data_IF_286881991610
#
_entry.id   IF_286881991610
#
_cell.length_a   1.000
_cell.length_b   1.000
_cell.length_c   1.000
_cell.angle_alpha   90.00
_cell.angle_beta   90.00
_cell.angle_gamma   90.00
#
_symmetry.space_group_name_H-M   'P 1'
#
loop_
_entity.id
_entity.type
_entity.pdbx_description
1 polymer ?
#
# COMPACT_ATOMS: atom_id res chain seq x y z
N UNK A 1 -22.48 19.36 -55.99
CA UNK A 1 -21.42 18.31 -55.38
C UNK A 1 -21.51 17.79 -54.39
N UNK A 2 -21.76 16.56 -54.38
CA UNK A 2 -21.98 15.73 -52.58
C UNK A 2 -21.01 15.05 -52.54
N UNK A 3 -20.17 15.55 -51.75
CA UNK A 3 -18.99 14.54 -51.51
C UNK A 3 -19.15 13.62 -50.41
N UNK A 4 -19.03 12.38 -50.50
CA UNK A 4 -19.75 11.02 -49.46
C UNK A 4 -18.15 10.93 -48.58
N UNK A 5 -18.30 11.19 -47.22
CA UNK A 5 -17.14 11.16 -46.53
C UNK A 5 -18.16 9.54 -45.76
N UNK A 6 -17.12 8.44 -46.19
CA UNK A 6 -17.50 7.05 -45.61
C UNK A 6 -16.47 7.18 -43.96
N UNK A 7 -17.11 7.11 -42.81
CA UNK A 7 -16.76 6.92 -41.87
C UNK A 7 -16.22 5.23 -41.53
N UNK A 8 -15.20 4.80 -41.39
CA UNK A 8 -14.60 3.39 -40.97
C UNK A 8 -14.70 3.37 -39.37
N UNK A 9 -15.94 2.93 -38.88
CA UNK A 9 -15.93 2.27 -37.84
C UNK A 9 -15.02 1.20 -37.33
N UNK A 10 -13.73 1.12 -36.39
CA UNK A 10 -13.08 0.11 -36.04
C UNK A 10 -14.40 -0.57 -34.52
N UNK A 11 -14.64 -1.72 -34.66
CA UNK A 11 -15.46 -2.22 -33.36
C UNK A 11 -14.83 -2.96 -33.28
N UNK A 12 -14.02 -2.80 -31.92
CA UNK A 12 -13.03 -3.72 -30.53
C UNK A 12 -14.10 -4.34 -29.99
N UNK A 13 -14.26 -5.52 -30.42
CA UNK A 13 -15.28 -6.61 -29.58
C UNK A 13 -14.41 -7.65 -29.15
N UNK A 14 -13.94 -7.15 -27.67
CA UNK A 14 -13.12 -8.57 -26.93
C UNK A 14 -14.20 -8.99 -25.91
N UNK A 15 -14.55 -10.20 -25.67
CA UNK A 15 -15.35 -10.97 -24.51
C UNK A 15 -15.31 -10.76 -23.42
N UNK A 16 -16.13 -9.79 -22.93
CA UNK A 16 -16.57 -9.27 -21.65
C UNK A 16 -16.44 -10.91 -20.85
N UNK A 17 -15.08 -10.47 -19.51
CA UNK A 17 -14.70 -11.52 -18.82
C UNK A 17 -16.05 -11.20 -17.61
N UNK A 18 -16.81 -12.62 -17.59
CA UNK A 18 -17.90 -12.57 -16.39
C UNK A 18 -17.02 -12.97 -15.07
N UNK A 19 -17.60 -12.52 -13.97
CA UNK A 19 -16.76 -13.20 -12.70
C UNK A 19 -17.63 -14.31 -12.14
N UNK A 20 -16.65 -15.29 -11.84
CA UNK A 20 -16.97 -16.39 -11.95
C UNK A 20 -17.75 -17.16 -10.33
N UNK A 21 -19.01 -17.28 -10.00
CA UNK A 21 -20.03 -17.61 -8.92
C UNK A 21 -19.33 -18.59 -8.08
N UNK A 22 -19.24 -18.89 -7.18
CA UNK A 22 -19.26 -19.99 -5.89
C UNK A 22 -18.18 -21.09 -6.22
N UNK A 23 -17.61 -21.09 -5.06
CA UNK A 23 -17.82 -22.04 -4.43
C UNK A 23 -17.27 -21.97 -2.78
N UNK A 24 -17.71 -22.01 -1.96
CA UNK A 24 -17.76 -22.35 -0.25
C UNK A 24 -17.18 -23.94 -0.58
N UNK A 25 -16.10 -24.29 -0.09
CA UNK A 25 -15.78 -25.34 0.70
C UNK A 25 -14.95 -25.34 1.72
N UNK A 26 -15.11 -26.04 3.27
CA UNK A 26 -14.37 -26.73 4.08
C UNK A 26 -12.87 -26.15 4.68
N UNK A 27 -12.83 -25.67 5.96
CA UNK A 27 -11.77 -25.21 7.09
C UNK A 27 -10.86 -26.93 6.93
N UNK A 28 -10.36 -27.37 5.97
CA UNK A 28 -9.33 -28.39 6.91
C UNK A 28 -8.55 -27.89 8.03
N UNK A 29 -8.75 -28.08 8.86
CA UNK A 29 -6.68 -27.89 9.79
C UNK A 29 -5.78 -29.04 9.39
N UNK A 30 -5.18 -28.37 8.09
CA UNK A 30 -3.88 -28.56 7.99
C UNK A 30 -2.38 -28.48 8.44
N UNK A 31 -1.51 -29.17 9.15
CA UNK A 31 -0.24 -28.42 9.65
C UNK A 31 0.72 -28.02 8.62
N UNK A 32 1.03 -26.77 8.75
CA UNK A 32 2.29 -26.68 7.69
C UNK A 32 3.08 -27.68 7.81
N UNK A 33 3.71 -27.79 6.44
CA UNK A 33 5.23 -28.58 6.42
C UNK A 33 6.34 -27.13 6.61
N UNK A 34 7.48 -27.43 7.75
CA UNK A 34 8.78 -26.61 7.84
C UNK A 34 9.62 -27.05 6.42
N UNK A 35 10.28 -25.80 6.40
CA UNK A 35 11.68 -25.63 5.95
C UNK A 35 11.48 -24.56 4.73
N UNK A 36 12.34 -23.74 4.55
CA UNK A 36 13.21 -23.26 3.66
C UNK A 36 13.97 -21.89 4.58
N UNK A 37 15.54 -22.36 4.49
CA UNK A 37 16.07 -21.71 5.40
C UNK A 37 16.68 -20.06 5.10
N UNK A 38 16.38 -19.79 6.51
CA UNK A 38 16.37 -18.44 6.69
C UNK A 38 17.83 -17.93 6.55
N UNK A 39 18.28 -16.72 5.61
CA UNK A 39 19.59 -16.08 5.97
C UNK A 39 20.41 -15.85 7.16
N UNK A 40 21.59 -16.19 7.56
CA UNK A 40 22.14 -16.18 8.79
C UNK A 40 22.54 -14.89 9.37
N UNK A 41 22.20 -14.78 10.52
CA UNK A 41 22.00 -13.05 11.52
C UNK A 41 22.98 -12.26 11.06
N UNK A 42 22.93 -10.83 10.79
CA UNK A 42 24.03 -10.23 10.94
C UNK A 42 24.42 -9.81 12.63
N UNK A 43 25.65 -9.51 12.72
CA UNK A 43 26.06 -9.48 13.89
C UNK A 43 25.12 -8.26 14.86
N UNK A 44 25.03 -8.39 15.85
CA UNK A 44 23.57 -7.86 16.83
C UNK A 44 24.58 -6.54 17.10
N UNK A 45 23.97 -5.00 17.09
CA UNK A 45 24.65 -3.57 17.71
C UNK A 45 24.26 -3.85 19.04
N UNK A 46 25.11 -2.98 19.85
CA UNK A 46 24.84 -3.37 21.44
C UNK A 46 23.52 -2.24 21.29
N UNK A 47 22.54 -3.00 21.85
CA UNK A 47 21.43 -2.93 23.06
C UNK A 47 20.53 -1.00 22.96
N UNK A 48 19.70 -1.69 22.34
CA UNK A 48 18.57 -0.91 23.13
C UNK A 48 17.93 -1.74 23.39
N UNK A 49 17.50 -2.13 24.64
CA UNK A 49 16.47 -3.06 25.71
C UNK A 49 14.94 -3.15 25.27
N UNK A 50 14.82 -4.51 24.79
CA UNK A 50 13.18 -4.16 24.32
C UNK A 50 12.76 -4.48 26.22
N UNK A 51 11.67 -3.18 25.94
CA UNK A 51 10.18 -3.78 26.79
C UNK A 51 9.31 -3.38 26.41
N UNK A 52 8.97 -4.85 26.60
CA UNK A 52 7.19 -4.70 25.89
C UNK A 52 6.18 -4.47 27.06
N UNK A 53 4.95 -3.59 26.85
CA UNK A 53 4.13 -3.42 27.90
C UNK A 53 4.59 -1.88 28.32
N UNK A 54 4.32 -1.15 28.02
CA UNK A 54 3.27 0.13 27.92
C UNK A 54 3.00 1.08 27.20
N UNK A 55 1.80 1.52 26.80
CA UNK A 55 1.62 2.98 25.96
C UNK A 55 1.80 3.53 26.88
N UNK A 56 3.02 4.50 26.77
CA UNK A 56 4.07 5.55 27.73
C UNK A 56 3.18 6.76 27.34
N UNK A 57 2.53 7.01 29.18
CA UNK A 57 2.06 8.13 29.01
C UNK A 57 2.72 8.94 27.86
N UNK A 58 2.44 9.82 27.33
CA UNK A 58 3.44 11.12 26.31
C UNK A 58 4.06 11.98 27.35
N UNK A 59 5.54 11.97 27.34
CA UNK A 59 6.39 12.74 27.80
C UNK A 59 5.68 14.19 27.87
N UNK A 60 5.57 14.53 28.96
CA UNK A 60 5.17 16.25 29.17
C UNK A 60 6.06 17.02 28.88
N UNK A 61 7.64 16.90 28.30
CA UNK A 61 8.23 17.20 27.73
C UNK A 61 8.67 16.93 26.32
N UNK A 62 7.74 16.40 25.71
CA UNK A 62 8.12 16.09 24.22
C UNK A 62 7.23 18.06 23.91
N UNK A 63 7.70 18.40 22.81
CA UNK A 63 7.21 19.52 21.98
C UNK A 63 5.67 18.10 21.28
N UNK A 64 4.38 19.27 21.55
CA UNK A 64 3.67 18.36 21.16
C UNK A 64 3.93 17.82 19.51
N UNK A 65 4.34 18.77 18.88
CA UNK A 65 5.04 17.79 17.44
C UNK A 65 3.77 18.79 16.61
N UNK A 66 3.72 18.49 15.07
CA UNK A 66 2.86 18.35 14.05
C UNK A 66 2.47 17.07 14.24
N UNK A 67 0.82 17.33 15.46
CA UNK A 67 -0.06 16.40 15.40
C UNK A 67 -0.68 15.84 13.62
N UNK A 68 -0.86 14.86 13.61
CA UNK A 68 -1.74 14.19 12.49
C UNK A 68 -3.10 14.61 12.30
N UNK A 69 -4.03 14.79 13.44
CA UNK A 69 -4.94 16.05 13.28
C UNK A 69 -4.33 17.53 12.22
N UNK A 70 -3.70 18.00 13.24
CA UNK A 70 -3.00 19.28 12.54
C UNK A 70 -2.71 19.10 10.98
N UNK A 71 -1.95 18.25 10.43
CA UNK A 71 -1.89 18.45 9.19
C UNK A 71 -2.95 18.06 8.34
N UNK A 72 -3.97 17.05 9.03
CA UNK A 72 -5.02 16.74 8.20
C UNK A 72 -5.96 17.53 8.10
N UNK A 73 -5.90 19.04 8.70
CA UNK A 73 -6.82 20.37 9.21
C UNK A 73 -6.20 21.11 7.73
N UNK A 74 -5.14 20.92 7.42
CA UNK A 74 -4.74 21.73 6.07
C UNK A 74 -4.70 21.46 4.95
N UNK A 75 -4.87 19.92 4.61
CA UNK A 75 -4.97 19.13 3.46
C UNK A 75 -6.61 19.15 3.08
N UNK A 76 -7.72 19.83 3.54
CA UNK A 76 -9.34 19.78 3.57
C UNK A 76 -9.22 20.59 1.67
N UNK A 77 -8.47 21.67 1.80
CA UNK A 77 -8.93 22.12 0.02
C UNK A 77 -8.11 22.44 -0.74
N UNK A 78 -8.22 21.87 -1.51
CA UNK A 78 -7.08 21.74 -3.28
C UNK A 78 -6.91 23.35 -3.50
N UNK A 79 -6.70 24.26 -2.96
CA UNK A 79 -6.79 25.63 -4.15
C UNK A 79 -5.92 25.58 -5.35
N UNK A 80 -4.96 24.92 -5.42
CA UNK A 80 -4.31 25.04 -6.61
C UNK A 80 -3.88 23.16 -6.47
N UNK A 81 -3.76 23.05 -7.89
CA UNK A 81 -3.78 22.04 -8.50
C UNK A 81 -2.16 22.11 -8.85
N UNK A 82 -1.22 20.95 -8.61
CA UNK A 82 -0.14 20.35 -9.34
C UNK A 82 0.03 19.61 -10.29
N UNK A 83 -1.05 18.92 -10.60
CA UNK A 83 -1.63 18.05 -11.64
C UNK A 83 -2.32 18.25 -12.47
N UNK A 84 -2.02 17.97 -13.87
CA UNK A 84 -2.41 18.68 -14.99
C UNK A 84 -3.79 17.96 -15.84
N UNK A 85 -3.96 16.98 -14.64
CA UNK A 85 -5.34 15.75 -14.94
C UNK A 85 -5.44 15.01 -13.92
N UNK A 86 -6.89 14.82 -13.45
CA UNK A 86 -6.64 14.25 -11.83
C UNK A 86 -6.74 12.62 -12.37
N UNK A 87 -5.96 11.80 -11.66
CA UNK A 87 -5.71 10.86 -11.01
C UNK A 87 -6.93 9.48 -10.78
N UNK A 88 -6.69 8.62 -11.32
CA UNK A 88 -6.95 7.34 -10.60
C UNK A 88 -6.56 7.17 -9.65
N UNK A 89 -7.13 6.48 -8.46
CA UNK A 89 -6.62 5.29 -7.54
C UNK A 89 -5.96 4.07 -8.23
N UNK A 90 -6.75 3.23 -8.81
CA UNK A 90 -6.50 1.80 -9.77
C UNK A 90 -6.20 2.30 -11.02
N UNK A 91 -5.50 1.28 -11.70
CA UNK A 91 -5.71 1.28 -13.17
C UNK A 91 -6.94 0.97 -13.37
N UNK A 92 -7.69 1.76 -15.04
CA UNK A 92 -8.88 1.87 -15.47
C UNK A 92 -9.79 2.48 -14.57
N UNK A 93 -9.77 2.60 -13.25
CA UNK A 93 -10.23 3.37 -12.02
C UNK A 93 -11.02 5.10 -13.23
N UNK A 94 -11.77 5.67 -12.18
CA UNK A 94 -12.49 6.61 -12.41
C UNK A 94 -11.53 8.00 -11.99
N UNK A 95 -11.33 8.68 -12.84
CA UNK A 95 -9.92 9.99 -12.68
C UNK A 95 -10.77 11.44 -12.05
N UNK A 96 -10.35 11.30 -10.46
CA UNK A 96 -10.72 12.20 -9.66
C UNK A 96 -10.20 12.71 -8.44
N UNK A 97 -8.85 11.98 -8.42
CA UNK A 97 -8.34 12.58 -7.54
C UNK A 97 -6.88 13.53 -8.17
N UNK A 98 -7.20 14.81 -7.39
CA UNK A 98 -6.08 16.14 -7.77
C UNK A 98 -4.62 15.80 -6.96
N UNK A 99 -3.49 15.91 -7.38
CA UNK A 99 -2.50 16.21 -6.45
C UNK A 99 -2.45 17.88 -6.04
N UNK A 100 -2.47 18.39 -5.20
CA UNK A 100 -2.80 19.78 -4.88
C UNK A 100 -1.41 20.05 -3.88
N UNK A 101 -1.01 21.42 -4.81
CA UNK A 101 0.15 21.88 -4.08
C UNK A 101 -0.22 22.95 -2.74
N UNK A 102 0.85 22.69 -2.15
CA UNK A 102 1.13 23.48 -1.00
C UNK A 102 2.70 24.26 -0.99
N UNK A 103 2.78 25.89 -0.12
CA UNK A 103 4.11 26.21 -0.38
C UNK A 103 5.48 24.54 0.53
N UNK A 104 6.20 24.06 -0.27
CA UNK A 104 7.13 23.51 -0.27
C UNK A 104 6.43 21.66 -0.33
N UNK A 105 5.36 21.36 -0.69
CA UNK A 105 4.82 20.19 -0.54
C UNK A 105 3.46 19.49 -1.20
N UNK A 106 3.40 18.78 -1.44
CA UNK A 106 2.10 18.55 -2.25
C UNK A 106 1.28 17.77 -1.77
N UNK A 107 0.34 17.50 -1.43
CA UNK A 107 -0.99 16.18 -0.99
C UNK A 107 -1.84 16.16 -1.70
N UNK A 108 -2.50 14.97 -1.59
CA UNK A 108 -3.34 13.83 -2.79
C UNK A 108 -4.10 13.32 -1.57
N UNK A 109 -5.34 12.64 -2.08
CA UNK A 109 -6.03 11.39 -1.52
C UNK A 109 -5.80 9.86 -1.96
N UNK A 110 -5.33 9.00 -1.21
CA UNK A 110 -4.92 7.61 -1.78
C UNK A 110 -5.96 6.87 -1.05
N UNK A 111 -6.29 5.96 -1.38
CA UNK A 111 -6.84 4.83 -0.77
C UNK A 111 -6.36 3.79 0.49
N UNK A 112 -4.66 4.26 0.28
CA UNK A 112 -3.72 3.03 1.02
C UNK A 112 -3.89 1.93 0.48
N UNK A 113 -2.79 1.35 -0.58
CA UNK A 113 -3.10 -0.25 -0.62
C UNK A 113 -1.77 -0.10 0.38
N UNK A 114 -1.81 -1.67 0.94
CA UNK A 114 -0.73 -2.39 1.61
C UNK A 114 -0.50 -3.45 0.65
N UNK A 115 0.53 -3.87 0.08
CA UNK A 115 0.98 -5.17 -0.52
C UNK A 115 1.41 -5.96 0.53
N UNK A 116 0.82 -7.31 0.42
CA UNK A 116 1.12 -8.32 0.99
C UNK A 116 2.57 -8.52 1.17
N UNK A 117 3.35 -8.23 0.89
CA UNK A 117 4.86 -8.37 0.86
C UNK A 117 5.46 -9.16 2.22
N UNK A 118 6.89 -9.56 1.96
CA UNK A 118 7.91 -9.36 3.30
C UNK A 118 7.38 -10.93 4.04
N UNK A 119 7.01 -10.66 4.90
CA UNK A 119 6.61 -11.80 6.12
C UNK A 119 5.69 -12.75 5.95
N UNK A 120 5.48 -13.77 5.64
CA UNK A 120 4.45 -14.38 5.22
C UNK A 120 3.52 -15.11 6.50
N UNK A 121 2.12 -14.43 6.64
CA UNK A 121 1.34 -15.04 7.52
C UNK A 121 0.33 -15.26 6.95
N UNK A 122 -1.16 -16.11 7.69
CA UNK A 122 -2.40 -16.59 7.20
C UNK A 122 -3.02 -15.47 6.32
N UNK A 123 -2.68 -14.28 6.45
CA UNK A 123 -3.08 -13.36 5.15
C UNK A 123 -2.54 -12.36 4.25
N UNK A 124 -1.26 -12.35 4.56
CA UNK A 124 -0.17 -12.18 3.54
C UNK A 124 0.75 -13.24 3.36
N UNK A 125 0.89 -14.69 2.02
CA UNK A 125 0.98 -15.02 1.78
C UNK A 125 1.16 -15.39 -0.15
N UNK A 126 1.80 -16.53 -1.05
CA UNK A 126 1.93 -16.73 -2.29
C UNK A 126 0.37 -17.07 -2.38
N UNK A 127 -0.50 -17.50 -1.84
CA UNK A 127 -1.77 -18.30 -1.79
C UNK A 127 -2.63 -17.66 -1.82
N UNK A 128 -2.58 -16.31 -0.78
CA UNK A 128 -3.56 -15.31 -1.04
C UNK A 128 -3.30 -14.09 -1.34
N UNK A 129 -2.39 -14.12 -2.08
CA UNK A 129 -1.66 -12.76 -3.00
C UNK A 129 -0.68 -13.39 -4.48
N UNK A 130 -1.34 -13.21 -5.51
CA UNK A 130 -0.32 -13.46 -6.73
C UNK A 130 0.44 -12.85 -7.03
N UNK A 131 0.63 -11.22 -6.48
CA UNK A 131 1.80 -10.26 -6.90
C UNK A 131 2.87 -10.65 -5.67
N UNK A 132 2.90 -11.24 -4.65
CA UNK A 132 3.20 -11.46 -3.38
C UNK A 132 4.42 -11.52 -3.78
N UNK A 133 5.85 -10.81 -2.82
CA UNK A 133 6.88 -10.91 -2.75
C UNK A 133 7.74 -11.38 -1.10
N UNK A 134 8.45 -12.30 -1.12
CA UNK A 134 8.97 -12.42 0.10
C UNK A 134 10.10 -11.07 0.63
N UNK A 135 9.93 -9.99 0.35
CA UNK A 135 10.95 -8.86 0.63
C UNK A 135 10.54 -7.70 0.87
N UNK A 136 10.47 -6.75 1.55
CA UNK A 136 9.80 -5.97 1.92
C UNK A 136 11.00 -4.49 1.39
N UNK A 137 11.21 -3.29 0.88
CA UNK A 137 12.11 -2.76 0.65
C UNK A 137 12.74 -2.02 2.16
N UNK A 138 12.19 -2.07 3.28
CA UNK A 138 13.34 -1.90 4.87
C UNK A 138 12.71 -3.06 5.48
N UNK A 139 13.52 -3.66 6.46
CA UNK A 139 13.30 -4.50 7.65
C UNK A 139 13.25 -3.21 8.88
N UNK A 140 12.52 -4.79 9.54
CA UNK A 140 12.23 -4.29 11.13
C UNK A 140 13.32 -4.23 11.74
N UNK A 141 13.65 -3.82 13.05
CA UNK A 141 14.53 -3.38 14.05
C UNK A 141 15.47 -4.83 14.43
N UNK A 142 15.14 -5.65 14.08
CA UNK A 142 15.33 -7.41 14.06
C UNK A 142 15.89 -7.73 12.92
N UNK A 143 15.81 -6.87 11.82
CA UNK A 143 16.42 -7.09 10.84
C UNK A 143 15.54 -8.25 9.80
N UNK A 144 14.66 -8.51 10.34
CA UNK A 144 13.01 -8.84 9.61
C UNK A 144 12.73 -8.20 8.60
N UNK A 145 12.45 -9.00 7.43
CA UNK A 145 11.19 -7.73 6.56
C UNK A 145 10.22 -8.27 7.12
N UNK A 146 9.33 -6.88 6.64
CA UNK A 146 8.02 -6.08 7.26
C UNK A 146 7.05 -7.61 7.20
N UNK A 147 6.41 -7.27 8.54
CA UNK A 147 4.96 -8.52 8.43
C UNK A 147 3.66 -7.20 8.25
N UNK A 148 3.33 -7.10 6.75
CA UNK A 148 2.92 -6.45 6.20
C UNK A 148 0.71 -6.65 7.06
N UNK A 149 0.74 -7.88 7.13
CA UNK A 149 -0.49 -8.05 7.67
C UNK A 149 -0.87 -7.20 9.49
N UNK A 150 0.23 -6.41 10.12
CA UNK A 150 0.40 -6.30 11.20
C UNK A 150 0.67 -5.01 11.83
N UNK A 151 1.50 -4.42 10.48
CA UNK A 151 2.33 -2.97 10.65
C UNK A 151 1.37 -1.89 10.53
N UNK A 152 1.79 -1.03 11.42
CA UNK A 152 0.44 0.46 11.46
C UNK A 152 0.89 1.83 10.62
N UNK A 153 1.75 1.17 9.66
CA UNK A 153 1.98 2.18 8.76
C UNK A 153 2.30 1.84 7.30
N UNK A 154 2.12 3.29 6.75
CA UNK A 154 1.94 3.30 5.02
C UNK A 154 3.50 3.74 4.60
N UNK A 155 3.85 2.41 3.51
CA UNK A 155 4.72 2.58 2.59
C UNK A 155 5.07 3.83 1.80
N UNK A 156 5.40 5.04 1.60
CA UNK A 156 5.40 6.07 0.18
C UNK A 156 6.41 5.38 -0.68
N UNK A 157 6.64 5.31 -1.45
CA UNK A 157 7.40 5.00 -2.48
C UNK A 157 8.46 6.25 -2.85
N UNK A 158 9.93 5.72 -1.77
CA UNK A 158 10.99 6.42 -2.22
C UNK A 158 11.18 6.73 -3.74
N UNK A 159 12.08 7.87 -3.94
CA UNK A 159 12.66 8.13 -5.38
C UNK A 159 13.30 6.95 -5.52
N UNK A 160 13.11 6.87 -7.12
CA UNK A 160 13.58 5.43 -8.27
C UNK A 160 14.79 6.31 -8.36
#
# INVERSE_FOLDING_TARGET
MSALLAALTVACGGPAIEPDPASSEVFQNGTAPADDEAPAPAPARPGFAAEDTDAGAPDPSADPGVSAAALLAKLQTCAKKASSAPYAKDSGGTANIDVCELPGAVFFHADLDVDCDGKQSAVCNKSTDPSYQSQTATTDSTGQYLDAAKLPYIVVPGVS
#
